data_IF_599257462963
#
_entry.id   IF_599257462963
#
_cell.length_a   1.000
_cell.length_b   1.000
_cell.length_c   1.000
_cell.angle_alpha   90.00
_cell.angle_beta   90.00
_cell.angle_gamma   90.00
#
_symmetry.space_group_name_H-M   'P 1'
#
loop_
_entity.id
_entity.type
_entity.pdbx_description
1 polymer ?
#
# COMPACT_ATOMS: atom_id res chain seq x y z
N UNK A 1 -14.07 -21.31 -8.04
CA UNK A 1 -12.99 -20.62 -7.83
C UNK A 1 -13.02 -19.76 -8.06
N UNK A 2 -13.05 -18.59 -7.24
CA UNK A 2 -12.93 -17.07 -7.83
C UNK A 2 -11.81 -16.61 -7.62
N UNK A 3 -11.35 -16.42 -8.11
CA UNK A 3 -10.32 -15.99 -8.54
C UNK A 3 -10.16 -14.59 -8.32
N UNK A 4 -9.56 -14.17 -7.28
CA UNK A 4 -9.30 -12.45 -6.81
C UNK A 4 -8.46 -11.82 -7.73
N UNK A 5 -8.58 -11.13 -8.82
CA UNK A 5 -7.70 -10.09 -9.53
C UNK A 5 -7.27 -9.31 -8.84
N UNK A 6 -5.92 -9.67 -8.26
CA UNK A 6 -5.88 -8.78 -7.59
C UNK A 6 -5.15 -7.83 -9.03
N UNK A 7 -5.71 -6.32 -9.15
CA UNK A 7 -5.51 -5.44 -10.06
C UNK A 7 -4.61 -4.87 -9.54
N UNK A 8 -2.85 -5.56 -9.72
CA UNK A 8 -1.94 -4.48 -9.80
C UNK A 8 -1.85 -3.91 -10.60
N UNK A 9 -2.15 -2.26 -10.50
CA UNK A 9 -1.89 -1.29 -11.37
C UNK A 9 -0.21 -0.29 -10.93
N UNK A 10 0.40 0.17 -11.87
CA UNK A 10 1.47 0.36 -12.40
C UNK A 10 1.53 2.06 -11.97
N UNK A 11 2.62 2.74 -11.63
CA UNK A 11 2.30 3.98 -11.46
C UNK A 11 2.01 4.69 -12.57
N UNK A 12 0.90 5.79 -12.70
CA UNK A 12 0.81 6.08 -13.95
C UNK A 12 1.70 7.77 -13.89
N UNK A 13 1.42 8.16 -15.10
CA UNK A 13 2.71 9.66 -15.58
C UNK A 13 2.37 10.61 -14.60
N UNK A 14 1.29 10.87 -13.72
CA UNK A 14 0.60 11.28 -12.40
C UNK A 14 0.35 10.76 -11.21
N UNK A 15 1.25 11.00 -10.28
CA UNK A 15 0.10 9.77 -9.06
C UNK A 15 -0.59 10.16 -8.76
N UNK A 16 -1.38 9.10 -8.25
CA UNK A 16 -2.92 9.23 -7.45
C UNK A 16 -2.96 9.76 -6.71
N UNK A 17 -3.83 10.68 -6.32
CA UNK A 17 -4.16 11.20 -4.81
C UNK A 17 -4.27 10.30 -3.70
N UNK A 18 -3.56 10.05 -2.71
CA UNK A 18 -3.44 9.13 -1.73
C UNK A 18 -3.46 9.66 -0.54
N UNK A 19 -4.80 9.90 0.09
CA UNK A 19 -4.25 10.91 1.12
C UNK A 19 -3.88 10.16 2.26
N UNK A 20 -3.26 10.01 2.78
CA UNK A 20 -2.99 9.04 3.83
C UNK A 20 -3.92 8.72 5.31
N UNK A 21 -4.21 8.05 5.68
CA UNK A 21 -5.16 7.73 6.68
C UNK A 21 -4.62 6.84 7.80
N UNK A 22 -3.63 5.61 7.16
CA UNK A 22 -2.54 4.84 7.97
C UNK A 22 -1.23 4.28 7.60
N UNK A 23 -0.97 3.89 8.09
CA UNK A 23 0.82 3.36 7.96
C UNK A 23 1.18 2.69 8.43
N UNK A 24 1.93 1.45 8.03
CA UNK A 24 2.74 0.91 9.18
C UNK A 24 4.06 0.26 8.18
N UNK A 25 4.83 -0.02 9.45
CA UNK A 25 6.19 -1.12 8.78
C UNK A 25 6.30 -2.39 8.85
N UNK A 26 6.74 -3.44 7.87
CA UNK A 26 6.83 -4.66 7.76
C UNK A 26 8.43 -4.56 9.13
N UNK A 27 8.02 -5.88 10.08
CA UNK A 27 8.93 -6.27 11.06
C UNK A 27 10.90 -6.44 10.34
N UNK A 28 10.43 -6.35 8.82
CA UNK A 28 11.57 -7.02 8.13
C UNK A 28 12.70 -5.40 7.67
N UNK A 29 11.82 -4.57 8.01
CA UNK A 29 12.16 -2.80 7.74
C UNK A 29 11.85 -3.18 6.22
N UNK A 30 11.77 -3.57 5.31
CA UNK A 30 12.08 -3.91 3.64
C UNK A 30 10.50 -3.25 3.01
N UNK A 31 9.26 -3.06 4.09
CA UNK A 31 8.79 -2.46 3.16
C UNK A 31 7.35 -1.76 4.17
N UNK A 32 7.05 -0.93 3.57
CA UNK A 32 6.28 0.02 3.79
C UNK A 32 4.76 0.04 3.34
N UNK A 33 3.52 -0.21 4.11
CA UNK A 33 2.28 -0.08 3.71
C UNK A 33 1.54 1.36 4.30
N UNK A 34 1.05 2.18 3.42
CA UNK A 34 0.28 3.20 3.37
C UNK A 34 -1.68 2.83 2.82
N UNK A 35 -2.57 3.57 3.27
CA UNK A 35 -3.65 3.40 3.39
C UNK A 35 -4.46 4.67 3.00
N UNK A 36 -5.28 5.09 2.44
CA UNK A 36 -5.94 6.52 1.85
C UNK A 36 -7.23 6.72 2.17
N UNK A 37 -7.30 7.50 1.95
CA UNK A 37 -8.89 8.21 2.31
C UNK A 37 -10.38 7.61 1.23
N UNK A 38 -9.26 7.64 -0.43
CA UNK A 38 -9.87 6.71 -1.27
C UNK A 38 -9.99 5.40 -1.37
N UNK A 39 -9.68 5.06 -0.28
CA UNK A 39 -9.44 3.49 0.02
C UNK A 39 -8.37 2.74 -1.17
N UNK A 40 -7.08 3.12 -1.26
CA UNK A 40 -6.29 2.76 -2.28
C UNK A 40 -5.37 2.45 -0.91
N UNK A 41 -4.44 1.09 -1.24
CA UNK A 41 -3.49 0.62 -0.18
C UNK A 41 -2.06 0.70 -1.17
N UNK A 42 -1.39 1.37 -0.53
CA UNK A 42 0.14 1.19 -1.63
C UNK A 42 1.04 0.75 -0.76
N UNK A 43 1.80 -0.11 -1.15
CA UNK A 43 2.85 -1.13 -0.96
C UNK A 43 4.36 0.08 -0.91
N UNK A 44 5.89 -0.03 -0.74
CA UNK A 44 6.76 0.40 -1.07
C UNK A 44 7.60 0.11 -0.27
N UNK A 45 8.54 -0.27 -1.47
CA UNK A 45 10.07 -1.04 -1.01
C UNK A 45 11.12 0.09 0.32
N UNK A 46 11.64 -0.54 1.26
CA UNK A 46 12.22 0.66 2.13
C UNK A 46 13.45 0.17 2.03
N UNK A 47 14.51 0.97 1.48
CA UNK A 47 16.32 0.48 1.06
C UNK A 47 16.63 0.39 2.48
N UNK A 48 17.85 -0.15 2.83
CA UNK A 48 18.52 -0.12 4.05
C UNK A 48 19.06 1.41 4.21
N UNK A 49 19.10 2.06 3.17
CA UNK A 49 19.69 3.55 3.37
C UNK A 49 18.39 4.89 3.45
N UNK A 50 17.22 4.28 3.92
CA UNK A 50 15.90 4.51 4.06
C UNK A 50 15.59 5.38 2.90
N UNK A 51 15.50 4.95 1.71
CA UNK A 51 14.84 5.41 0.71
C UNK A 51 13.71 4.88 0.41
N UNK A 52 12.74 5.31 -0.29
CA UNK A 52 11.38 4.53 -0.19
C UNK A 52 11.40 4.73 -1.94
N UNK A 53 10.97 3.64 -2.38
CA UNK A 53 10.37 3.58 -4.25
C UNK A 53 8.93 3.15 -3.55
N UNK A 54 8.01 2.93 -4.83
CA UNK A 54 6.69 2.58 -4.64
C UNK A 54 6.84 1.65 -5.26
N UNK A 55 6.26 0.57 -4.83
CA UNK A 55 6.14 -1.14 -5.25
C UNK A 55 4.65 -1.35 -5.79
N UNK A 56 3.81 -1.40 -5.37
CA UNK A 56 2.18 -1.81 -5.99
C UNK A 56 1.08 -0.94 -5.14
N UNK A 57 0.11 -0.87 -5.66
CA UNK A 57 -0.99 -0.41 -5.31
C UNK A 57 -2.33 -1.14 -5.44
N UNK A 58 -3.02 -1.54 -4.37
CA UNK A 58 -4.08 -2.30 -4.26
C UNK A 58 -4.94 -1.66 -4.11
N UNK A 59 -6.56 -2.60 -4.88
CA UNK A 59 -7.64 -1.74 -4.78
C UNK A 59 -8.98 -3.00 -4.58
N UNK A 60 -9.67 -2.28 -3.55
CA UNK A 60 -10.48 -3.13 -2.95
C UNK A 60 -11.09 -2.28 -1.80
N UNK A 61 -10.63 -1.69 -1.01
CA UNK A 61 -11.13 -0.87 -0.17
C UNK A 61 -12.36 0.14 -1.05
N UNK A 62 -13.72 0.35 -0.79
CA UNK A 62 -14.42 1.81 -1.25
C UNK A 62 -14.24 2.65 -0.83
N UNK A 63 -13.53 2.50 0.74
CA UNK A 63 -13.87 3.66 1.71
C UNK A 63 -12.61 3.94 2.22
N UNK A 64 -12.73 4.94 2.69
CA UNK A 64 -11.29 5.09 3.65
C UNK A 64 -10.57 4.09 4.65
N UNK A 65 -9.21 3.76 4.52
CA UNK A 65 -8.72 2.69 4.99
C UNK A 65 -8.29 3.33 6.78
N UNK A 66 -9.22 2.97 7.78
CA UNK A 66 -9.12 3.56 8.93
C UNK A 66 -7.55 2.58 9.97
N UNK A 67 -7.45 1.69 9.31
CA UNK A 67 -6.00 1.13 10.34
C UNK A 67 -5.33 -0.31 9.03
N UNK A 68 -4.26 0.00 9.10
CA UNK A 68 -3.85 -1.22 8.80
C UNK A 68 -2.59 -2.12 10.13
N UNK A 69 -2.74 -3.69 10.23
CA UNK A 69 -2.08 -4.03 10.87
C UNK A 69 -1.58 -5.58 10.41
N UNK A 70 -0.26 -5.75 10.93
CA UNK A 70 0.58 -6.78 9.96
C UNK A 70 -0.08 -7.94 10.92
N UNK A 71 -0.96 -9.08 10.26
CA UNK A 71 -0.92 -10.77 10.68
C UNK A 71 0.22 -11.39 11.39
N UNK A 72 -0.41 -11.56 12.41
CA UNK A 72 1.02 -12.76 13.26
C UNK A 72 1.01 -13.53 11.80
N UNK A 73 2.56 -14.34 12.05
CA UNK A 73 2.88 -15.61 11.48
C UNK A 73 2.60 -16.82 11.42
#
# INVERSE_FOLDING_TARGET
IMVSVQTVAMWGKMAPSHSITAIMITDDQQTIVTGSQEGQIILWDLSSELKISSKEILFGHTASVTCLAKARE
#
